data_IF_077661941494
#
_entry.id   IF_077661941494
#
_cell.length_a   1.000
_cell.length_b   1.000
_cell.length_c   1.000
_cell.angle_alpha   90.00
_cell.angle_beta   90.00
_cell.angle_gamma   90.00
#
_symmetry.space_group_name_H-M   'P 1'
#
loop_
_entity.id
_entity.type
_entity.pdbx_description
1 polymer ?
#
# COMPACT_ATOMS: atom_id res chain seq x y z
N UNK A 1 10.26 23.41 -2.34
CA UNK A 1 8.51 22.24 -2.66
C UNK A 1 8.44 21.94 -2.23
N UNK A 2 7.28 21.64 -1.10
CA UNK A 2 6.65 20.87 -0.46
C UNK A 2 6.54 19.32 -1.16
N UNK A 3 7.14 18.60 -0.52
CA UNK A 3 6.85 17.39 -0.99
C UNK A 3 5.27 16.24 -0.48
N UNK A 4 4.20 16.77 -1.31
CA UNK A 4 2.96 16.09 -1.29
C UNK A 4 3.02 14.68 -1.33
N UNK A 5 2.17 13.84 -0.39
CA UNK A 5 2.54 12.63 -0.69
C UNK A 5 0.51 12.34 -0.78
N UNK A 6 0.46 11.08 -1.15
CA UNK A 6 -1.27 10.39 -0.82
C UNK A 6 -0.90 8.67 -0.42
N UNK A 7 -1.66 8.48 0.13
CA UNK A 7 -2.17 7.23 0.34
C UNK A 7 -2.72 6.51 -1.19
N UNK A 8 -2.41 5.73 -1.65
CA UNK A 8 -2.87 4.72 -2.98
C UNK A 8 -2.95 3.55 -2.76
N UNK A 9 -4.00 3.28 -2.47
CA UNK A 9 -4.65 1.78 -1.97
C UNK A 9 -5.20 0.96 -3.39
N UNK A 10 -5.16 1.73 -4.63
CA UNK A 10 -5.49 1.22 -5.53
C UNK A 10 -7.71 1.32 -5.65
N UNK A 11 -8.03 1.78 -4.61
CA UNK A 11 -9.38 1.62 -4.55
C UNK A 11 -9.60 2.85 -5.65
N UNK A 12 -11.00 2.81 -5.84
CA UNK A 12 -11.61 3.68 -6.45
C UNK A 12 -11.20 5.03 -5.70
N UNK A 13 -11.64 5.60 -4.75
CA UNK A 13 -11.66 6.82 -4.17
C UNK A 13 -10.02 7.36 -4.14
N UNK A 14 -9.12 6.55 -3.81
CA UNK A 14 -7.64 6.32 -3.85
C UNK A 14 -6.91 7.09 -5.07
N UNK A 15 -8.08 6.34 -5.98
CA UNK A 15 -7.10 6.55 -7.91
C UNK A 15 -8.07 7.59 -8.28
N UNK A 16 -9.38 8.44 -7.95
CA UNK A 16 -9.84 9.45 -8.42
C UNK A 16 -8.79 10.45 -7.34
N UNK A 17 -8.46 10.19 -6.26
CA UNK A 17 -7.96 11.31 -5.60
C UNK A 17 -6.17 11.32 -6.51
N UNK A 18 -5.67 10.61 -6.24
CA UNK A 18 -4.34 10.12 -7.04
C UNK A 18 -4.39 11.31 -8.93
N UNK A 19 -5.64 10.98 -9.60
CA UNK A 19 -6.06 11.07 -11.00
C UNK A 19 -6.25 12.70 -10.87
N UNK A 20 -7.01 13.46 -9.43
CA UNK A 20 -7.11 14.99 -9.53
C UNK A 20 -5.73 15.71 -8.83
N UNK A 21 -5.27 15.15 -7.79
CA UNK A 21 -3.63 15.64 -7.51
C UNK A 21 -2.69 15.14 -8.01
N UNK A 22 -2.61 15.99 -9.12
CA UNK A 22 -1.44 15.53 -9.90
C UNK A 22 0.42 15.54 -9.39
N UNK A 23 0.24 16.59 -8.85
CA UNK A 23 1.28 17.26 -7.92
C UNK A 23 2.03 16.09 -6.96
N UNK A 24 1.13 15.70 -6.37
CA UNK A 24 0.92 14.15 -5.03
C UNK A 24 1.78 13.48 -5.43
N UNK A 25 2.85 12.69 -4.61
CA UNK A 25 3.12 10.98 -5.13
C UNK A 25 2.65 10.08 -4.56
N UNK A 26 2.12 9.25 -5.28
CA UNK A 26 1.13 8.06 -4.60
C UNK A 26 1.85 7.12 -3.83
N UNK A 27 1.85 6.82 -2.33
CA UNK A 27 2.45 6.05 -2.15
C UNK A 27 1.51 4.49 -1.76
N UNK A 28 1.83 3.19 -1.64
CA UNK A 28 1.60 2.13 -1.75
C UNK A 28 2.00 1.58 -0.70
N UNK A 29 1.44 0.66 0.85
CA UNK A 29 2.07 0.11 1.48
C UNK A 29 1.87 -1.30 1.14
N UNK A 30 2.54 -2.24 0.97
CA UNK A 30 2.17 -3.42 0.14
C UNK A 30 2.82 -4.51 1.25
N UNK A 31 1.44 -4.85 1.32
CA UNK A 31 1.41 -6.09 2.44
C UNK A 31 2.36 -7.58 1.70
N UNK A 32 2.76 -7.59 1.09
CA UNK A 32 2.94 -8.97 0.24
C UNK A 32 1.81 -9.86 -0.17
N UNK A 33 0.95 -9.07 0.25
CA UNK A 33 -0.33 -10.64 -0.02
C UNK A 33 -1.83 -9.74 -0.40
N UNK A 34 -1.74 -8.91 -1.10
CA UNK A 34 -3.05 -8.09 -1.81
C UNK A 34 -3.07 -9.04 -3.27
N UNK A 35 -4.87 -9.00 -3.08
CA UNK A 35 -4.68 -9.48 -4.50
C UNK A 35 -4.47 -8.83 -5.94
N UNK A 36 -4.29 -10.16 -6.72
CA UNK A 36 -3.56 -9.54 -8.02
C UNK A 36 -3.82 -8.42 -8.79
N UNK A 37 -5.37 -8.73 -8.82
CA UNK A 37 -6.05 -7.15 -9.64
C UNK A 37 -5.59 -6.06 -9.10
N UNK A 38 -5.65 -5.60 -7.50
CA UNK A 38 -4.85 -4.86 -7.14
C UNK A 38 -2.87 -4.32 -7.93
N UNK A 39 -2.41 -5.38 -7.81
CA UNK A 39 -1.15 -5.24 -8.25
C UNK A 39 -1.56 -4.65 -9.72
N UNK A 40 -2.30 -5.19 -10.43
CA UNK A 40 -2.65 -4.89 -12.03
C UNK A 40 -2.95 -4.16 -12.11
N UNK A 41 -4.20 -3.13 -11.56
CA UNK A 41 -4.50 -1.85 -11.22
C UNK A 41 -3.33 -1.03 -11.09
N UNK A 42 -2.50 -0.94 -10.25
CA UNK A 42 -1.49 -0.13 -9.66
C UNK A 42 -0.72 0.10 -11.02
N UNK A 43 -0.44 -0.97 -11.81
CA UNK A 43 0.33 -1.27 -13.18
C UNK A 43 -0.31 -0.46 -14.06
N UNK A 44 -1.64 -0.82 -14.37
CA UNK A 44 -2.51 0.16 -15.01
C UNK A 44 -2.76 1.57 -14.88
N UNK A 45 -2.39 2.22 -13.63
CA UNK A 45 -2.04 3.40 -13.19
C UNK A 45 -0.89 3.75 -13.50
N UNK A 46 -0.45 3.31 -13.62
CA UNK A 46 1.47 3.42 -13.84
C UNK A 46 1.47 3.73 -15.07
N UNK A 47 1.05 2.54 -16.17
CA UNK A 47 1.08 2.72 -17.21
C UNK A 47 0.46 3.70 -18.04
N UNK A 48 -0.94 4.52 -17.49
CA UNK A 48 -1.42 5.38 -18.36
C UNK A 48 -1.35 6.71 -17.73
N UNK A 49 -1.19 6.43 -16.77
CA UNK A 49 -0.65 8.42 -16.22
C UNK A 49 1.01 9.04 -16.62
N UNK A 50 1.98 7.73 -16.23
CA UNK A 50 3.55 7.87 -16.38
C UNK A 50 3.82 8.79 -15.13
N UNK A 51 2.75 8.28 -14.12
CA UNK A 51 3.15 8.90 -11.94
C UNK A 51 3.56 7.05 -11.95
N UNK A 52 5.11 7.23 -11.64
CA UNK A 52 5.52 5.84 -10.58
C UNK A 52 4.41 6.25 -8.74
N UNK A 53 4.25 4.93 -9.10
CA UNK A 53 3.50 4.77 -7.24
C UNK A 53 4.92 4.45 -6.36
N UNK A 54 5.29 5.00 -5.15
CA UNK A 54 6.29 4.33 -4.90
C UNK A 54 5.72 3.04 -3.53
N UNK A 55 6.46 2.36 -3.62
CA UNK A 55 5.95 0.93 -2.79
C UNK A 55 6.72 0.50 -1.67
N UNK A 56 5.87 0.90 -0.37
CA UNK A 56 6.70 0.55 0.71
C UNK A 56 6.41 -0.60 1.33
N UNK A 57 7.04 -1.40 2.47
CA UNK A 57 7.18 -2.51 2.61
C UNK A 57 7.90 -2.62 3.77
N UNK A 58 7.13 -4.02 4.86
CA UNK A 58 7.42 -3.53 6.42
C UNK A 58 8.81 -4.00 6.27
N UNK A 59 9.72 -4.09 7.19
CA UNK A 59 10.97 -4.92 8.22
C UNK A 59 10.98 -6.01 8.36
N UNK A 60 9.13 -6.16 8.63
CA UNK A 60 8.99 -7.61 9.54
C UNK A 60 8.52 -9.00 7.81
N UNK A 61 8.82 -8.35 6.65
CA UNK A 61 8.99 -9.20 5.83
C UNK A 61 7.49 -8.74 5.09
N UNK A 62 6.35 -10.10 4.54
CA UNK A 62 5.51 -10.00 4.03
C UNK A 62 4.46 -10.39 5.16
N UNK A 63 3.50 -10.06 4.51
CA UNK A 63 2.23 -10.70 5.53
C UNK A 63 2.16 -11.96 5.88
N UNK A 64 2.08 -12.89 5.11
CA UNK A 64 2.27 -14.22 4.91
C UNK A 64 3.66 -14.87 5.75
N UNK A 65 4.60 -14.47 5.39
CA UNK A 65 5.90 -14.75 6.49
C UNK A 65 5.48 -14.42 7.74
N UNK A 66 4.96 -13.52 8.11
CA UNK A 66 4.64 -13.17 9.57
C UNK A 66 3.91 -13.94 10.14
N UNK A 67 2.51 -14.39 9.47
CA UNK A 67 1.85 -15.43 9.60
C UNK A 67 2.12 -16.26 10.13
N UNK A 68 3.14 -17.03 9.38
CA UNK A 68 3.96 -18.38 9.37
C UNK A 68 4.37 -18.47 10.37
N UNK A 69 5.81 -16.94 10.52
CA UNK A 69 6.32 -17.06 11.45
C UNK A 69 5.72 -17.23 13.23
N UNK A 70 4.81 -16.61 13.38
CA UNK A 70 4.28 -16.17 14.47
C UNK A 70 2.63 -16.72 14.74
N UNK A 71 2.67 -18.02 13.78
CA UNK A 71 1.67 -18.72 13.89
C UNK A 71 -0.27 -18.58 14.24
N UNK A 72 -0.13 -17.18 14.02
CA UNK A 72 -1.08 -16.46 14.26
C UNK A 72 -1.64 -15.81 13.54
N UNK A 73 -3.18 -15.63 13.17
CA UNK A 73 -3.78 -14.49 11.58
C UNK A 73 -4.29 -13.07 12.85
N UNK A 74 -3.92 -12.11 12.16
CA UNK A 74 -4.54 -10.71 12.61
C UNK A 74 -6.03 -10.68 13.01
N UNK A 75 -6.33 -10.96 14.16
CA UNK A 75 -7.57 -10.65 14.88
C UNK A 75 -7.70 -9.08 14.96
N UNK A 76 -8.91 -8.40 15.31
CA UNK A 76 -9.64 -7.65 15.72
C UNK A 76 -8.64 -6.78 16.86
N UNK A 77 -8.51 -7.83 17.86
CA UNK A 77 -7.55 -7.03 18.80
C UNK A 77 -6.32 -6.68 18.74
N UNK A 78 -5.43 -7.53 17.94
CA UNK A 78 -4.41 -7.62 17.56
C UNK A 78 -3.50 -6.42 16.26
N UNK A 79 -4.49 -6.53 15.63
CA UNK A 79 -4.75 -5.73 14.15
C UNK A 79 -3.15 -5.13 13.79
N UNK A 80 -2.17 -6.26 13.74
CA UNK A 80 -0.86 -5.67 13.60
C UNK A 80 -0.81 -5.79 11.73
N UNK A 81 -1.69 -6.52 11.21
CA UNK A 81 -1.72 -6.28 9.83
C UNK A 81 -2.32 -4.96 9.12
N UNK A 82 -2.84 -4.30 9.76
CA UNK A 82 -2.77 -2.67 9.93
C UNK A 82 -1.46 -1.87 10.41
N UNK A 83 -0.93 -2.27 11.94
CA UNK A 83 -0.07 -1.05 12.78
C UNK A 83 1.22 -1.60 11.98
N UNK A 84 1.13 -3.01 11.57
CA UNK A 84 2.86 -3.26 11.10
C UNK A 84 2.81 -3.51 9.61
N UNK A 85 2.06 -3.38 9.04
CA UNK A 85 2.38 -3.63 7.49
C UNK A 85 1.79 -2.40 6.53
N UNK A 86 0.69 -1.44 7.22
CA UNK A 86 0.04 -0.66 6.64
C UNK A 86 0.88 0.84 7.51
N UNK A 87 0.65 1.23 8.47
CA UNK A 87 1.25 2.75 9.58
C UNK A 87 2.32 2.43 9.81
N UNK A 88 2.89 1.37 10.17
CA UNK A 88 4.69 1.58 10.29
C UNK A 88 5.59 1.89 9.20
N UNK A 89 5.21 1.42 8.07
CA UNK A 89 5.99 1.48 6.50
C UNK A 89 5.68 2.70 6.28
N UNK A 90 5.04 3.68 6.46
CA UNK A 90 4.04 4.67 6.37
C UNK A 90 4.78 6.05 7.33
N UNK A 91 5.06 5.91 8.17
CA UNK A 91 5.48 6.37 9.14
C UNK A 91 6.91 6.40 9.43
#
# INVERSE_FOLDING_TARGET
MENKFLAFSGGIDSTALALIEKDATPIFTDTGWEFPEVYQHIKKFEEKTGRKVIRLKSHEGTLPEYILKHKFLPGHSARYCTKIFKILPLN
#
